data_IF_352917514114
#
_entry.id   IF_352917514114
#
_cell.length_a   1.000
_cell.length_b   1.000
_cell.length_c   1.000
_cell.angle_alpha   90.00
_cell.angle_beta   90.00
_cell.angle_gamma   90.00
#
_symmetry.space_group_name_H-M   'P 1'
#
loop_
_entity.id
_entity.type
_entity.pdbx_description
1 polymer ?
#
# COMPACT_ATOMS: atom_id res chain seq x y z
N UNK A 1 24.77 -21.22 -8.28
CA UNK A 1 24.75 -21.56 -6.93
C UNK A 1 25.10 -19.68 -6.87
N UNK A 2 23.55 -18.97 -5.87
CA UNK A 2 23.70 -17.95 -5.58
C UNK A 2 24.39 -17.19 -4.37
N UNK A 3 24.43 -16.11 -4.10
CA UNK A 3 25.40 -16.24 -3.36
C UNK A 3 24.96 -14.74 -2.54
N UNK A 4 24.91 -14.30 -1.32
CA UNK A 4 24.56 -13.23 -0.66
C UNK A 4 25.43 -11.72 -1.29
N UNK A 5 25.16 -10.94 -1.65
CA UNK A 5 26.45 -9.92 -1.95
C UNK A 5 25.74 -8.66 -1.47
N UNK A 6 26.98 -7.93 -0.96
CA UNK A 6 26.63 -6.48 -0.68
C UNK A 6 26.80 -5.48 -1.53
N UNK A 7 26.07 -5.05 -2.30
CA UNK A 7 26.24 -4.24 -3.80
C UNK A 7 26.47 -2.41 -2.78
N UNK A 8 26.73 -1.27 -3.63
CA UNK A 8 26.68 -0.14 -3.15
C UNK A 8 24.90 0.56 -3.76
N UNK A 9 24.45 1.45 -3.17
CA UNK A 9 23.60 2.47 -3.59
C UNK A 9 23.66 3.70 -4.57
N UNK A 10 22.88 3.72 -5.67
CA UNK A 10 23.77 4.73 -6.29
C UNK A 10 23.21 6.47 -6.04
N UNK A 11 22.26 5.87 -5.70
CA UNK A 11 21.44 7.35 -4.60
C UNK A 11 22.20 7.93 -3.19
N UNK A 12 22.11 6.79 -2.50
CA UNK A 12 22.79 7.22 -1.00
C UNK A 12 23.56 6.54 -0.52
N UNK A 13 24.66 6.26 -1.55
CA UNK A 13 26.16 5.92 -1.02
C UNK A 13 25.85 4.21 -0.14
N UNK A 14 24.93 4.39 0.67
CA UNK A 14 24.92 3.22 1.44
C UNK A 14 24.67 2.07 0.95
N UNK A 15 25.42 0.72 1.67
CA UNK A 15 25.56 -0.58 1.11
C UNK A 15 24.60 -1.11 1.57
N UNK A 16 23.94 -2.21 0.85
CA UNK A 16 23.05 -2.87 1.21
C UNK A 16 22.87 -4.40 0.28
N UNK A 17 22.22 -5.18 1.20
CA UNK A 17 22.40 -6.76 0.95
C UNK A 17 21.93 -6.75 -0.64
N UNK A 18 21.98 -7.46 -1.42
CA UNK A 18 21.50 -8.63 -2.87
C UNK A 18 21.17 -9.38 -2.37
N UNK A 19 20.44 -10.08 -1.66
CA UNK A 19 20.14 -11.31 -0.92
C UNK A 19 19.48 -12.62 -2.13
N UNK A 20 19.57 -13.71 -1.69
CA UNK A 20 19.51 -15.16 -2.39
C UNK A 20 17.99 -14.84 -2.85
N UNK A 21 17.07 -14.65 -2.39
CA UNK A 21 15.80 -14.81 -2.66
C UNK A 21 15.31 -13.78 -3.48
N UNK A 22 16.30 -12.25 -3.86
CA UNK A 22 16.18 -11.54 -4.64
C UNK A 22 16.90 -11.89 -6.23
N UNK A 23 18.40 -12.73 -6.11
CA UNK A 23 18.90 -12.90 -6.96
C UNK A 23 17.89 -13.80 -8.18
N UNK A 24 17.58 -14.97 -6.96
CA UNK A 24 16.30 -15.75 -7.58
C UNK A 24 14.82 -15.09 -8.76
N UNK A 25 14.99 -13.99 -7.55
CA UNK A 25 13.94 -13.52 -8.56
C UNK A 25 13.79 -12.75 -9.78
N UNK A 26 15.43 -12.30 -9.87
CA UNK A 26 15.69 -11.58 -10.80
C UNK A 26 15.67 -12.75 -12.31
N UNK A 27 16.88 -13.91 -12.21
CA UNK A 27 16.74 -14.72 -12.67
C UNK A 27 15.56 -15.20 -13.13
N UNK A 28 14.79 -15.40 -12.60
CA UNK A 28 12.93 -15.88 -13.09
C UNK A 28 12.21 -14.98 -13.63
N UNK A 29 12.47 -13.71 -13.76
CA UNK A 29 11.77 -12.76 -14.75
C UNK A 29 13.17 -12.80 -16.03
N UNK A 30 14.17 -12.80 -15.86
CA UNK A 30 15.08 -12.72 -17.00
C UNK A 30 15.62 -11.48 -16.67
N UNK A 31 15.82 -10.60 -15.97
CA UNK A 31 16.51 -9.34 -15.44
C UNK A 31 18.11 -9.87 -15.22
N UNK A 32 18.93 -9.63 -15.92
CA UNK A 32 20.35 -9.70 -16.14
C UNK A 32 20.53 -8.59 -15.24
N UNK A 33 20.14 -7.51 -15.16
CA UNK A 33 20.95 -6.34 -14.23
C UNK A 33 20.79 -6.33 -12.45
N UNK A 34 22.08 -6.27 -12.10
CA UNK A 34 21.62 -6.18 -10.82
C UNK A 34 21.06 -4.76 -10.12
N UNK A 35 20.31 -4.99 -8.92
CA UNK A 35 20.18 -3.56 -8.32
C UNK A 35 20.97 -2.36 -8.57
N UNK A 36 20.64 -1.33 -8.72
CA UNK A 36 21.20 -0.08 -8.55
C UNK A 36 20.92 0.71 -7.15
N UNK A 37 19.98 0.54 -6.72
CA UNK A 37 19.42 1.14 -5.71
C UNK A 37 18.99 0.33 -4.29
N UNK A 38 19.59 0.84 -3.26
CA UNK A 38 18.65 0.32 -1.99
C UNK A 38 17.37 0.36 -2.28
N UNK A 39 16.28 -0.78 -1.17
CA UNK A 39 15.18 -0.65 -1.29
C UNK A 39 15.01 0.51 -0.65
N UNK A 40 15.02 1.31 0.52
CA UNK A 40 14.48 2.69 0.70
C UNK A 40 14.82 3.93 -0.67
N UNK A 41 15.65 3.84 -1.30
CA UNK A 41 15.84 5.06 -2.28
C UNK A 41 15.28 4.38 -3.51
N UNK A 42 14.97 2.85 -3.78
CA UNK A 42 13.53 2.44 -4.75
C UNK A 42 12.36 2.80 -4.48
N UNK A 43 12.19 3.37 -2.98
CA UNK A 43 10.51 3.42 -2.62
C UNK A 43 10.15 5.23 -2.35
N UNK A 44 11.58 5.91 -2.21
CA UNK A 44 11.65 7.45 -2.17
C UNK A 44 11.09 7.61 -3.78
N UNK A 45 12.08 6.85 -4.84
CA UNK A 45 11.88 7.46 -6.24
C UNK A 45 10.70 7.06 -6.70
N UNK A 46 10.23 6.02 -6.37
CA UNK A 46 8.74 5.70 -6.64
C UNK A 46 7.60 6.68 -6.12
N UNK A 47 7.84 7.03 -5.00
CA UNK A 47 6.82 8.39 -4.36
C UNK A 47 7.26 9.52 -4.75
N UNK A 48 8.32 9.92 -5.43
CA UNK A 48 8.85 11.53 -6.31
C UNK A 48 7.92 10.78 -7.92
N UNK A 49 8.01 9.90 -8.51
CA UNK A 49 7.31 9.61 -9.33
C UNK A 49 6.35 9.19 -9.45
N UNK A 50 5.36 9.49 -8.57
CA UNK A 50 4.01 9.46 -8.75
C UNK A 50 3.36 10.56 -7.86
N UNK A 51 3.92 11.47 -8.33
CA UNK A 51 4.12 13.55 -7.62
C UNK A 51 2.91 13.22 -6.31
N UNK A 52 3.49 12.30 -5.49
CA UNK A 52 3.23 12.41 -4.70
C UNK A 52 4.15 12.80 -4.06
N UNK A 53 3.93 14.28 -3.46
CA UNK A 53 5.44 15.03 -3.13
C UNK A 53 4.84 15.12 -1.31
N UNK A 54 5.73 14.63 -0.67
CA UNK A 54 5.73 14.89 0.97
C UNK A 54 5.14 16.51 1.25
N UNK A 55 6.20 17.32 0.45
CA UNK A 55 6.51 18.53 0.81
C UNK A 55 5.19 19.59 1.39
N UNK A 56 3.98 19.16 0.66
CA UNK A 56 2.57 20.13 0.95
C UNK A 56 1.79 19.14 1.29
N UNK A 57 1.99 19.09 2.76
CA UNK A 57 1.16 18.63 3.64
C UNK A 57 -0.52 19.56 3.28
N UNK A 58 -1.18 19.46 3.20
CA UNK A 58 -2.58 19.53 2.92
C UNK A 58 -3.74 19.68 4.00
N UNK A 59 -3.95 20.30 4.68
CA UNK A 59 -5.23 20.76 5.59
C UNK A 59 -6.40 19.65 5.34
N UNK A 60 -6.98 19.04 5.76
CA UNK A 60 -8.29 18.13 5.71
C UNK A 60 -8.94 17.93 6.65
N UNK A 61 -10.32 17.75 6.44
CA UNK A 61 -11.53 17.94 7.77
C UNK A 61 -12.05 16.50 7.62
N UNK A 62 -11.86 15.81 9.11
CA UNK A 62 -12.32 14.38 8.96
C UNK A 62 -14.26 14.95 9.22
N UNK A 63 -14.64 13.72 8.37
CA UNK A 63 -16.01 13.77 7.81
C UNK A 63 -16.85 13.44 8.96
N UNK A 64 -16.40 12.51 10.21
CA UNK A 64 -16.96 11.97 11.18
C UNK A 64 -17.14 12.91 12.55
N UNK A 65 -15.82 13.54 12.90
CA UNK A 65 -15.56 14.27 13.98
C UNK A 65 -15.06 15.93 14.09
N UNK A 66 -15.16 15.74 12.74
CA UNK A 66 -14.56 17.68 12.03
C UNK A 66 -13.45 18.08 12.89
N UNK A 67 -12.52 17.25 12.59
CA UNK A 67 -11.56 17.51 13.61
C UNK A 67 -10.43 17.57 12.19
N UNK A 68 -9.97 18.83 12.29
CA UNK A 68 -8.38 19.26 11.17
C UNK A 68 -7.09 18.71 11.68
N UNK A 69 -6.89 17.59 10.16
CA UNK A 69 -5.22 17.06 10.13
C UNK A 69 -4.52 17.24 9.08
N UNK A 70 -3.21 17.10 8.81
CA UNK A 70 -3.03 17.11 7.47
C UNK A 70 -2.55 15.69 6.86
N UNK A 71 -2.80 15.96 6.02
CA UNK A 71 -2.65 14.60 4.74
C UNK A 71 -1.12 15.17 3.58
N UNK A 72 -0.77 13.96 3.30
CA UNK A 72 0.95 14.09 2.49
C UNK A 72 0.31 14.37 0.98
N UNK A 73 -1.42 14.38 1.14
CA UNK A 73 -1.89 14.35 -0.50
C UNK A 73 -2.97 15.18 -0.61
N UNK A 74 -3.39 15.70 -1.62
CA UNK A 74 -5.05 16.40 -1.88
C UNK A 74 -6.12 15.65 -1.53
N UNK A 75 -6.72 15.36 -0.82
CA UNK A 75 -7.84 14.26 -1.60
C UNK A 75 -9.32 14.60 -2.44
N UNK A 76 -9.69 13.81 -3.47
CA UNK A 76 -10.21 13.70 -4.69
C UNK A 76 -11.57 14.24 -4.47
N UNK A 77 -11.94 14.58 -2.99
CA UNK A 77 -13.77 15.14 -2.92
C UNK A 77 -14.49 14.03 -2.85
N UNK A 78 -14.49 13.02 -4.05
CA UNK A 78 -15.47 11.75 -4.48
C UNK A 78 -15.75 10.92 -3.12
N UNK A 79 -14.89 10.72 -1.84
CA UNK A 79 -14.99 9.52 -0.68
C UNK A 79 -14.20 10.83 0.36
N UNK A 80 -15.37 10.31 1.17
CA UNK A 80 -15.08 10.92 2.95
C UNK A 80 -13.47 11.01 3.18
N UNK A 81 -13.27 12.02 4.26
CA UNK A 81 -11.81 11.77 4.29
C UNK A 81 -12.03 11.49 6.22
N UNK A 82 -11.27 10.80 6.69
CA UNK A 82 -11.16 10.26 7.99
C UNK A 82 -10.06 10.56 8.52
N UNK A 83 -10.18 10.94 9.94
CA UNK A 83 -8.40 10.80 10.70
C UNK A 83 -8.81 9.36 11.30
N UNK A 84 -7.35 8.97 11.49
CA UNK A 84 -6.65 8.16 11.98
C UNK A 84 -7.85 6.99 12.75
N UNK A 85 -8.42 7.80 13.95
CA UNK A 85 -9.19 6.91 14.74
C UNK A 85 -10.45 6.54 14.25
N UNK A 86 -11.10 7.84 13.61
CA UNK A 86 -12.18 7.76 12.93
C UNK A 86 -12.15 6.84 11.82
N UNK A 87 -11.25 6.44 10.92
CA UNK A 87 -10.74 5.62 9.70
C UNK A 87 -10.66 4.37 10.60
N UNK A 88 -10.06 3.80 11.46
CA UNK A 88 -9.83 2.42 12.28
C UNK A 88 -11.73 2.06 12.25
N UNK A 89 -12.52 2.91 12.84
CA UNK A 89 -13.96 2.57 13.13
C UNK A 89 -14.60 2.27 11.84
N UNK A 90 -14.40 3.12 10.61
CA UNK A 90 -14.98 3.27 9.36
C UNK A 90 -14.81 2.27 9.05
N UNK A 91 -13.53 1.85 8.79
CA UNK A 91 -13.00 0.25 8.17
C UNK A 91 -13.29 -1.02 9.04
N UNK A 92 -13.75 -1.02 9.83
CA UNK A 92 -14.58 -1.89 10.77
C UNK A 92 -15.83 -2.21 11.02
N UNK A 93 -16.38 -1.16 10.24
CA UNK A 93 -18.06 -1.09 10.39
C UNK A 93 -18.37 -1.81 8.76
N UNK A 94 -17.26 -1.08 7.83
CA UNK A 94 -17.68 -1.03 6.52
C UNK A 94 -17.33 -2.79 6.14
N UNK A 95 -16.09 -3.36 6.93
CA UNK A 95 -16.02 -4.51 6.47
C UNK A 95 -16.94 -5.88 7.40
N UNK A 96 -17.60 -5.59 8.48
CA UNK A 96 -18.48 -6.34 9.23
C UNK A 96 -19.44 -6.11 8.04
N UNK A 97 -19.80 -4.99 7.47
CA UNK A 97 -21.18 -4.76 6.88
C UNK A 97 -21.16 -5.96 5.55
N UNK A 98 -19.82 -5.68 4.87
CA UNK A 98 -19.51 -6.57 4.01
C UNK A 98 -19.30 -8.15 4.14
N UNK A 99 -18.78 -8.50 5.52
CA UNK A 99 -18.95 -9.87 5.76
C UNK A 99 -20.44 -10.27 6.12
N UNK A 100 -21.46 -9.40 6.61
CA UNK A 100 -22.81 -9.61 6.63
C UNK A 100 -23.80 -10.37 5.39
N UNK A 101 -23.21 -9.06 4.36
CA UNK A 101 -23.72 -9.28 2.90
C UNK A 101 -23.85 -10.39 2.17
N UNK A 102 -21.77 -10.90 2.58
CA UNK A 102 -21.55 -12.15 1.90
C UNK A 102 -22.17 -13.42 2.58
N UNK A 103 -22.77 -13.19 4.08
CA UNK A 103 -23.32 -14.47 4.55
C UNK A 103 -24.65 -14.69 4.26
N UNK A 104 -25.36 -13.49 3.93
CA UNK A 104 -27.02 -13.25 3.54
C UNK A 104 -26.60 -14.01 1.90
N UNK A 105 -25.72 -13.45 1.00
CA UNK A 105 -25.63 -13.94 -0.12
C UNK A 105 -25.19 -15.38 -0.10
N UNK A 106 -24.55 -16.14 0.25
CA UNK A 106 -24.62 -17.64 0.49
C UNK A 106 -25.93 -17.71 0.91
N UNK A 107 -26.34 -17.79 1.89
CA UNK A 107 -27.11 -18.47 2.87
C UNK A 107 -28.50 -18.23 1.39
N UNK A 108 -28.87 -17.64 0.67
CA UNK A 108 -29.56 -17.74 -0.07
C UNK A 108 -29.43 -18.01 -1.29
N UNK A 109 -28.45 -18.81 -1.55
CA UNK A 109 -27.89 -20.12 -2.68
C UNK A 109 -28.33 -21.11 -1.78
N UNK A 110 -28.14 -21.81 -1.26
CA UNK A 110 -28.88 -22.79 -0.70
C UNK A 110 -30.70 -22.96 -0.60
N UNK A 111 -31.34 -22.71 -0.82
CA UNK A 111 -32.75 -22.36 -0.97
C UNK A 111 -33.51 -23.54 -2.16
N UNK A 112 -33.39 -25.07 -1.53
CA UNK A 112 -33.70 -26.32 -2.32
C UNK A 112 -35.01 -25.80 -2.89
N UNK A 113 -34.59 -25.93 -4.29
CA UNK A 113 -35.97 -26.06 -5.83
C UNK A 113 -36.55 -27.35 -5.73
N UNK A 114 -37.57 -26.79 -4.68
CA UNK A 114 -38.49 -28.22 -4.22
C UNK A 114 -39.45 -28.16 -5.55
N UNK A 115 -38.93 -29.27 -6.54
CA UNK A 115 -39.58 -29.70 -7.75
C UNK A 115 -41.71 -30.37 -7.63
#
# INVERSE_FOLDING_TARGET
MFTERVLRCCDCAGDFVFTVGEQEFFYNKGLTNEPKRCANCRVVTRLRRSGRSLETLTAAVCAKCESEFMLPFKPLGYKPTYCNTCFRTHRAEVEATRQARATLNLASEQVPVTV
#
